data_IF_721730396324
#
_entry.id   IF_721730396324
#
_cell.length_a   1.000
_cell.length_b   1.000
_cell.length_c   1.000
_cell.angle_alpha   90.00
_cell.angle_beta   90.00
_cell.angle_gamma   90.00
#
_symmetry.space_group_name_H-M   'P 1'
#
loop_
_entity.id
_entity.type
_entity.pdbx_description
1 polymer ?
#
# COMPACT_ATOMS: atom_id res chain seq x y z
N UNK A 1 -3.43 50.34 -21.42
CA UNK A 1 -2.95 49.49 -22.10
C UNK A 1 -1.80 48.61 -20.94
N UNK A 2 -1.38 49.17 -20.75
CA UNK A 2 -0.48 48.32 -19.81
C UNK A 2 -1.26 47.80 -18.57
N UNK A 3 -2.58 48.40 -17.89
CA UNK A 3 -3.40 47.36 -17.10
C UNK A 3 -3.88 46.05 -17.63
N UNK A 4 -3.77 45.72 -18.78
CA UNK A 4 -4.16 44.46 -19.47
C UNK A 4 -3.33 43.48 -19.10
N UNK A 5 -2.17 44.37 -19.58
CA UNK A 5 -0.95 43.51 -20.24
C UNK A 5 -0.47 42.49 -18.38
N UNK A 6 -0.71 43.49 -17.14
CA UNK A 6 -0.29 43.50 -15.92
C UNK A 6 -1.57 41.81 -15.23
N UNK A 7 -2.82 42.08 -16.08
CA UNK A 7 -4.17 41.53 -15.75
C UNK A 7 -3.75 40.05 -16.47
N UNK A 8 -3.21 40.16 -17.80
CA UNK A 8 -2.76 38.37 -18.66
C UNK A 8 -1.73 38.17 -17.03
N UNK A 9 -0.64 39.02 -16.79
CA UNK A 9 0.92 38.37 -16.32
C UNK A 9 0.24 37.65 -15.11
N UNK A 10 -0.68 38.04 -14.38
CA UNK A 10 -1.40 37.67 -12.99
C UNK A 10 -1.80 36.45 -13.20
N UNK A 11 -2.98 36.53 -14.61
CA UNK A 11 -3.75 35.40 -14.73
C UNK A 11 -3.20 34.12 -15.37
N UNK A 12 -1.77 34.21 -16.07
CA UNK A 12 -1.01 33.29 -16.29
C UNK A 12 -0.15 32.87 -15.30
N UNK A 13 0.14 33.53 -14.55
CA UNK A 13 0.93 32.97 -13.12
C UNK A 13 0.20 32.10 -12.33
N UNK A 14 -1.21 32.40 -12.20
CA UNK A 14 -2.17 31.98 -11.64
C UNK A 14 -2.49 30.63 -12.13
N UNK A 15 -2.87 30.94 -13.33
CA UNK A 15 -2.83 29.42 -13.71
C UNK A 15 -1.74 28.25 -13.69
N UNK A 16 -0.47 28.63 -13.81
CA UNK A 16 0.39 27.75 -13.83
C UNK A 16 0.79 27.37 -12.32
N UNK A 17 -0.03 28.00 -11.33
CA UNK A 17 0.22 27.65 -9.21
C UNK A 17 -0.70 26.34 -9.51
N UNK A 18 -1.94 26.63 -10.16
CA UNK A 18 -3.25 25.77 -10.35
C UNK A 18 -3.29 24.27 -10.76
N UNK A 19 -1.73 24.60 -12.12
CA UNK A 19 -1.75 23.35 -12.94
C UNK A 19 -0.73 22.79 -12.13
N UNK A 20 0.25 23.16 -11.38
CA UNK A 20 1.06 22.58 -10.68
C UNK A 20 0.64 21.69 -9.49
N UNK A 21 -0.82 22.57 -8.51
CA UNK A 21 -1.37 21.96 -7.67
C UNK A 21 -2.45 20.56 -8.20
N UNK A 22 -2.68 21.10 -9.67
CA UNK A 22 -3.54 19.82 -9.95
C UNK A 22 -2.83 18.67 -9.98
N UNK A 23 -1.41 18.71 -10.42
CA UNK A 23 -0.28 17.64 -10.67
C UNK A 23 0.22 16.95 -9.94
N UNK A 24 0.17 17.59 -8.64
CA UNK A 24 0.68 17.27 -6.91
C UNK A 24 -0.74 15.81 -6.73
N UNK A 25 -1.88 16.58 -6.74
CA UNK A 25 -3.27 15.85 -6.70
C UNK A 25 -3.28 14.30 -7.52
N UNK A 26 -2.50 14.52 -8.72
CA UNK A 26 -2.80 13.19 -9.66
C UNK A 26 -1.69 12.28 -9.10
N UNK A 27 -0.58 12.86 -9.10
CA UNK A 27 0.65 11.73 -8.38
C UNK A 27 0.04 10.92 -6.98
N UNK A 28 -0.43 11.93 -6.25
CA UNK A 28 -0.83 11.54 -4.67
C UNK A 28 -2.32 10.89 -5.45
N UNK A 29 -3.00 10.69 -5.63
CA UNK A 29 -4.22 9.60 -6.26
C UNK A 29 -3.43 8.35 -7.22
N UNK A 30 -3.22 8.36 -8.02
CA UNK A 30 -2.02 7.19 -8.18
C UNK A 30 -1.61 5.85 -7.21
N UNK A 31 -0.47 7.10 -6.45
CA UNK A 31 -0.01 6.34 -5.29
C UNK A 31 -1.19 5.58 -4.48
N UNK A 32 -2.31 6.52 -4.09
CA UNK A 32 -2.97 5.86 -3.01
C UNK A 32 -3.76 4.75 -3.94
N UNK A 33 -4.25 4.61 -5.08
CA UNK A 33 -4.70 3.56 -5.85
C UNK A 33 -3.53 2.11 -5.76
N UNK A 34 -2.15 2.42 -5.53
CA UNK A 34 -1.46 1.97 -5.54
C UNK A 34 -1.45 0.84 -4.19
N UNK A 35 -1.61 1.88 -3.24
CA UNK A 35 -1.21 1.43 -1.58
C UNK A 35 -2.44 0.57 -1.58
N UNK A 36 -3.62 1.33 -1.94
CA UNK A 36 -5.01 0.43 -1.38
C UNK A 36 -5.21 -0.93 -2.60
N UNK A 37 -4.50 -1.37 -3.99
CA UNK A 37 -4.49 -2.57 -4.28
C UNK A 37 -3.67 -3.33 -3.26
N UNK A 38 -2.05 -2.65 -2.66
CA UNK A 38 -2.05 -3.54 -1.77
C UNK A 38 -2.20 -4.13 -0.28
N UNK A 39 -2.90 -3.20 0.13
CA UNK A 39 -3.50 -3.63 1.38
C UNK A 39 -4.32 -4.49 1.03
N UNK A 40 -5.16 -4.43 0.00
CA UNK A 40 -6.38 -5.61 -0.51
C UNK A 40 -5.68 -6.88 -0.03
N UNK A 41 -4.51 -7.22 -1.17
CA UNK A 41 -3.71 -8.47 -1.25
C UNK A 41 -3.30 -8.67 0.55
N UNK A 42 -2.51 -7.78 1.01
CA UNK A 42 -2.11 -8.26 2.40
C UNK A 42 -3.39 -8.42 3.60
N UNK A 43 -4.22 -8.24 3.34
CA UNK A 43 -5.51 -8.27 3.97
C UNK A 43 -6.24 -10.02 3.63
N UNK A 44 -5.87 -9.87 2.67
CA UNK A 44 -6.47 -11.45 2.31
C UNK A 44 -5.59 -12.20 2.52
N UNK A 45 -4.55 -12.24 2.67
CA UNK A 45 -3.24 -12.90 2.78
C UNK A 45 -3.92 -13.11 4.40
N UNK A 46 -3.59 -12.47 5.36
CA UNK A 46 -3.59 -11.86 6.90
C UNK A 46 -5.10 -13.07 6.83
N UNK A 47 -5.85 -12.73 6.26
CA UNK A 47 -7.84 -13.12 6.83
C UNK A 47 -7.70 -14.92 6.19
N UNK A 48 -7.10 -15.11 4.89
CA UNK A 48 -6.43 -16.69 4.41
C UNK A 48 -5.79 -17.33 5.62
N UNK A 49 -4.93 -16.42 5.59
CA UNK A 49 -4.12 -17.72 7.08
C UNK A 49 -4.76 -17.65 8.20
N UNK A 50 -5.75 -16.50 8.81
CA UNK A 50 -6.30 -16.73 9.68
C UNK A 50 -7.85 -18.06 9.77
N UNK A 51 -8.11 -18.07 8.54
CA UNK A 51 -9.34 -19.17 8.11
C UNK A 51 -8.81 -20.47 7.81
N UNK A 52 -7.04 -20.73 7.74
CA UNK A 52 -6.77 -22.10 7.47
C UNK A 52 -7.03 -22.78 9.19
N UNK A 53 -7.43 -22.38 10.05
CA UNK A 53 -7.21 -22.60 11.45
C UNK A 53 -6.15 -23.36 12.01
N UNK A 54 -5.50 -23.05 11.39
CA UNK A 54 -3.87 -23.86 11.36
C UNK A 54 -2.90 -22.17 12.49
N UNK A 55 -2.34 -22.91 13.54
CA UNK A 55 -1.60 -22.06 14.23
C UNK A 55 -0.12 -22.25 13.29
N UNK A 56 -0.08 -20.14 12.73
CA UNK A 56 0.65 -20.49 11.12
C UNK A 56 2.53 -20.24 11.70
N UNK A 57 2.91 -21.32 11.01
CA UNK A 57 4.56 -21.81 11.11
C UNK A 57 5.25 -20.52 11.48
N UNK A 58 6.07 -20.58 12.14
CA UNK A 58 7.35 -19.93 12.08
C UNK A 58 7.93 -19.65 10.77
N UNK A 59 8.75 -19.02 10.07
CA UNK A 59 8.44 -18.69 8.95
C UNK A 59 8.63 -17.62 7.82
N UNK A 60 9.23 -17.71 6.84
CA UNK A 60 9.00 -16.85 5.27
C UNK A 60 7.91 -18.05 4.42
N UNK A 61 6.58 -16.98 4.13
CA UNK A 61 6.05 -18.06 2.86
C UNK A 61 6.03 -16.56 2.19
N UNK A 62 5.43 -16.68 0.75
CA UNK A 62 4.92 -15.74 -0.13
C UNK A 62 3.60 -16.60 -1.07
N UNK A 63 3.11 -15.27 -1.39
CA UNK A 63 1.91 -15.84 -2.06
C UNK A 63 1.82 -14.85 -3.44
N UNK A 64 1.87 -15.22 -4.55
CA UNK A 64 0.93 -14.52 -5.37
C UNK A 64 -0.16 -13.65 -5.54
N UNK A 65 -0.11 -12.32 -5.51
CA UNK A 65 -1.70 -11.76 -5.70
C UNK A 65 -1.60 -10.97 -6.55
N UNK A 66 -3.08 -10.50 -7.78
CA UNK A 66 -3.04 -9.92 -8.58
C UNK A 66 -4.36 -9.26 -8.41
N UNK A 67 -4.28 -8.00 -8.59
CA UNK A 67 -5.20 -7.16 -8.51
C UNK A 67 -5.36 -5.96 -9.72
N UNK A 68 -6.41 -5.96 -10.30
CA UNK A 68 -6.85 -4.91 -11.76
C UNK A 68 -5.39 -5.08 -12.57
N UNK A 69 -5.09 -6.21 -12.84
CA UNK A 69 -4.20 -6.65 -14.14
C UNK A 69 -2.52 -6.27 -13.20
N UNK A 70 -2.55 -5.69 -12.13
CA UNK A 70 -0.89 -5.44 -11.47
C UNK A 70 -0.44 -6.62 -10.59
N UNK A 71 0.41 -7.23 -11.01
CA UNK A 71 1.20 -8.39 -10.11
C UNK A 71 2.01 -8.16 -9.02
N UNK A 72 1.50 -8.39 -7.74
CA UNK A 72 1.76 -7.88 -6.71
C UNK A 72 2.42 -9.72 -5.88
N UNK A 73 3.24 -9.63 -5.00
CA UNK A 73 3.89 -10.50 -4.14
C UNK A 73 4.15 -10.26 -2.73
N UNK A 74 2.89 -11.36 -2.14
CA UNK A 74 2.54 -10.79 -0.86
C UNK A 74 3.73 -11.73 0.04
N UNK A 75 4.74 -11.51 0.60
CA UNK A 75 5.72 -11.98 1.72
C UNK A 75 5.19 -12.02 3.30
N UNK A 76 5.14 -13.31 3.62
CA UNK A 76 4.08 -13.30 5.06
C UNK A 76 5.10 -13.79 5.87
N UNK A 77 5.70 -12.93 6.86
CA UNK A 77 6.68 -13.73 7.78
C UNK A 77 6.30 -13.19 9.25
N UNK A 78 6.55 -15.02 9.67
CA UNK A 78 6.20 -15.31 11.08
C UNK A 78 7.02 -15.27 11.94
N UNK A 79 7.00 -14.79 13.27
CA UNK A 79 7.67 -14.88 14.14
C UNK A 79 7.14 -14.96 15.23
N UNK A 80 8.12 -15.73 16.12
CA UNK A 80 7.70 -15.84 17.78
C UNK A 80 6.87 -14.46 18.55
N UNK A 81 6.43 -14.60 19.60
CA UNK A 81 6.56 -13.60 20.55
C UNK A 81 6.54 -14.14 21.83
N UNK A 82 7.07 -13.45 22.83
CA UNK A 82 7.37 -13.30 24.61
C UNK A 82 6.31 -14.36 25.03
N UNK A 83 4.96 -14.49 24.45
CA UNK A 83 3.91 -15.32 24.77
C UNK A 83 3.82 -16.62 23.58
N UNK A 84 4.07 -18.18 23.96
CA UNK A 84 3.73 -19.28 23.25
C UNK A 84 2.62 -19.32 22.30
N UNK A 85 1.19 -18.43 22.80
CA UNK A 85 0.24 -18.89 22.44
C UNK A 85 -0.27 -17.49 21.16
N UNK A 86 0.86 -16.21 21.13
CA UNK A 86 0.89 -15.07 19.98
C UNK A 86 1.54 -15.54 19.24
N UNK A 87 1.87 -15.69 17.46
CA UNK A 87 2.51 -15.32 16.82
C UNK A 87 2.71 -13.75 16.02
N UNK A 88 3.07 -13.37 15.69
CA UNK A 88 3.45 -11.96 15.19
C UNK A 88 2.93 -12.28 13.58
N UNK A 89 2.10 -12.38 13.24
CA UNK A 89 2.51 -12.28 11.35
C UNK A 89 2.29 -11.25 10.79
N UNK A 90 3.35 -10.97 10.11
CA UNK A 90 3.71 -9.69 8.97
C UNK A 90 3.34 -10.03 7.35
N UNK A 91 2.43 -9.04 6.74
CA UNK A 91 2.15 -9.18 5.64
C UNK A 91 2.81 -8.29 5.14
N UNK A 92 4.00 -8.38 3.91
CA UNK A 92 4.30 -7.53 3.16
C UNK A 92 4.30 -7.41 1.76
N UNK A 93 3.75 -6.12 0.87
CA UNK A 93 3.20 -6.27 -0.14
C UNK A 93 4.42 -5.88 -1.19
N UNK A 94 5.12 -6.95 -1.91
CA UNK A 94 6.32 -6.33 -3.05
C UNK A 94 5.59 -6.30 -4.24
N UNK A 95 5.87 -5.01 -4.74
CA UNK A 95 5.63 -5.16 -6.60
C UNK A 95 6.99 -5.10 -7.44
N UNK A 96 7.57 -6.30 -8.15
CA UNK A 96 9.03 -6.70 -8.45
C UNK A 96 10.01 -6.70 -7.07
N UNK A 97 11.18 -6.43 -6.51
CA UNK A 97 11.65 -6.14 -5.70
C UNK A 97 11.47 -5.05 -4.64
N UNK A 98 10.46 -3.90 -5.43
CA UNK A 98 9.51 -2.87 -4.24
C UNK A 98 8.89 -3.13 -3.14
N UNK A 99 9.11 -2.73 -2.33
CA UNK A 99 7.85 -3.09 -1.04
C UNK A 99 7.08 -1.82 -0.99
N UNK A 100 5.82 -2.17 -1.23
CA UNK A 100 4.24 -0.88 -1.62
C UNK A 100 3.80 -0.81 -0.30
N UNK A 101 3.75 -1.97 0.57
CA UNK A 101 2.72 -1.73 2.19
C UNK A 101 3.35 -2.80 2.87
N UNK A 102 3.49 -2.64 3.91
CA UNK A 102 3.91 -3.71 5.27
C UNK A 102 3.04 -3.26 6.29
N UNK A 103 2.31 -4.40 6.73
CA UNK A 103 1.32 -4.90 7.88
C UNK A 103 1.36 -5.75 8.60
N UNK A 104 1.51 -5.77 10.04
CA UNK A 104 1.77 -6.80 11.18
C UNK A 104 0.59 -6.76 12.00
N UNK A 105 0.26 -7.65 12.56
CA UNK A 105 -1.14 -8.24 13.09
C UNK A 105 -0.27 -9.55 14.31
N UNK A 106 -1.30 -9.92 15.59
CA UNK A 106 -0.94 -10.98 15.68
C UNK A 106 -2.13 -11.77 15.96
N UNK A 107 -1.48 -13.33 15.86
CA UNK A 107 -2.52 -14.58 15.63
C UNK A 107 -2.16 -15.45 17.13
N UNK A 108 -3.54 -15.65 17.43
CA UNK A 108 -3.18 -16.03 18.93
C UNK A 108 -4.03 -17.98 18.11
N UNK A 109 -3.72 -18.84 18.71
CA UNK A 109 -3.68 -20.09 19.02
C UNK A 109 -5.80 -20.97 18.74
N UNK A 110 -5.93 -19.98 19.71
CA UNK A 110 -7.52 -19.82 20.11
C UNK A 110 -8.41 -18.86 19.81
#
# INVERSE_FOLDING_TARGET
MVEVLIALAITAIALLAAGQAMRSMIHAAARQEQVTLAQLCAENALVSARLSAQFPSVGESYQPCEQLGRAFTVKLWVSGTANPSFRRVQAQVLQGDESVLSIATVMGRY
#
